data_IF_126880251860
#
_entry.id   IF_126880251860
#
_cell.length_a   1.000
_cell.length_b   1.000
_cell.length_c   1.000
_cell.angle_alpha   90.00
_cell.angle_beta   90.00
_cell.angle_gamma   90.00
#
_symmetry.space_group_name_H-M   'P 1'
#
loop_
_entity.id
_entity.type
_entity.pdbx_description
1 polymer ?
#
# COMPACT_ATOMS: atom_id res chain seq x y z
N UNK A 1 -14.31 -5.21 -14.26
CA UNK A 1 -13.62 -5.64 -13.20
C UNK A 1 -13.13 -4.23 -12.34
N UNK A 2 -13.18 -4.28 -11.13
CA UNK A 2 -12.83 -3.03 -9.98
C UNK A 2 -11.69 -4.15 -9.06
N UNK A 3 -10.68 -3.29 -9.12
CA UNK A 3 -9.51 -3.45 -7.74
C UNK A 3 -9.44 -2.49 -7.31
N UNK A 4 -9.05 -2.68 -5.82
CA UNK A 4 -8.94 -1.90 -4.70
C UNK A 4 -7.93 -2.61 -3.75
N UNK A 5 -6.77 -1.64 -4.41
CA UNK A 5 -5.39 -1.76 -3.59
C UNK A 5 -5.08 -1.60 -2.71
N UNK A 6 -4.74 -2.20 -1.43
CA UNK A 6 -4.10 -1.78 0.00
C UNK A 6 -3.00 -2.41 -0.02
N UNK A 7 -2.14 -1.02 -0.10
CA UNK A 7 -0.39 -0.98 0.40
C UNK A 7 -0.35 -0.67 1.71
N UNK A 8 0.05 -1.82 2.71
CA UNK A 8 0.48 -1.93 4.16
C UNK A 8 1.67 -1.75 4.18
N UNK A 9 2.92 -0.85 4.20
CA UNK A 9 3.84 -0.47 4.02
C UNK A 9 5.10 -1.03 5.56
N UNK A 10 5.59 -2.48 5.26
CA UNK A 10 6.35 -2.45 6.31
C UNK A 10 5.74 -3.63 7.65
N UNK A 11 4.62 -4.72 6.50
CA UNK A 11 4.02 -5.66 7.73
C UNK A 11 4.47 -7.13 7.16
N UNK A 12 5.56 -7.50 7.64
CA UNK A 12 5.62 -9.12 7.75
C UNK A 12 4.97 -10.25 8.00
N UNK A 13 5.29 -11.48 7.77
CA UNK A 13 4.48 -12.60 8.48
C UNK A 13 5.54 -13.25 9.51
N UNK A 14 4.86 -13.34 10.38
CA UNK A 14 5.82 -14.01 11.74
C UNK A 14 5.10 -15.24 12.30
N UNK A 15 5.27 -15.85 13.36
CA UNK A 15 4.51 -16.18 14.08
C UNK A 15 4.30 -15.84 15.20
N UNK A 16 3.38 -15.94 16.50
CA UNK A 16 3.29 -15.44 17.64
C UNK A 16 4.26 -15.44 18.28
N UNK A 17 4.40 -13.81 18.65
CA UNK A 17 5.18 -13.73 19.99
C UNK A 17 5.17 -12.45 20.63
N UNK A 18 5.78 -12.22 21.58
CA UNK A 18 5.26 -11.11 23.17
C UNK A 18 5.71 -9.86 22.12
N UNK A 19 6.69 -9.53 21.00
CA UNK A 19 6.90 -8.42 20.49
C UNK A 19 6.39 -8.53 18.92
N UNK A 20 5.27 -9.46 18.83
CA UNK A 20 5.06 -9.06 17.61
C UNK A 20 3.53 -8.62 17.67
N UNK A 21 3.18 -7.43 16.93
CA UNK A 21 1.85 -6.30 17.47
C UNK A 21 0.51 -7.21 16.37
N UNK A 22 1.42 -7.63 15.24
CA UNK A 22 0.58 -8.28 14.19
C UNK A 22 -0.46 -9.80 14.44
N UNK A 23 -1.11 -9.75 15.08
CA UNK A 23 -1.64 -10.71 16.06
C UNK A 23 -3.32 -10.47 16.12
N UNK A 24 -4.26 -11.31 16.41
CA UNK A 24 -5.75 -11.58 16.11
C UNK A 24 -6.21 -10.70 17.35
N UNK A 25 -5.44 -10.12 18.17
CA UNK A 25 -6.02 -9.47 19.36
C UNK A 25 -5.48 -8.07 18.97
N UNK A 26 -4.91 -7.22 18.19
CA UNK A 26 -4.60 -5.80 18.24
C UNK A 26 -4.97 -5.96 16.49
N UNK A 27 -5.29 -6.63 15.80
CA UNK A 27 -5.87 -6.49 14.06
C UNK A 27 -6.57 -8.11 13.44
N UNK A 28 -7.56 -8.03 13.98
CA UNK A 28 -8.31 -9.15 13.92
C UNK A 28 -8.75 -10.03 12.96
N UNK A 29 -8.80 -8.69 11.90
CA UNK A 29 -9.83 -8.53 10.34
C UNK A 29 -8.74 -8.75 9.38
N UNK A 30 -7.21 -8.17 9.33
CA UNK A 30 -6.39 -7.78 9.12
C UNK A 30 -5.76 -9.89 9.28
N UNK A 31 -5.56 -10.70 10.55
CA UNK A 31 -5.24 -11.56 10.97
C UNK A 31 -6.29 -12.80 9.66
N UNK A 32 -7.35 -12.39 10.08
CA UNK A 32 -8.57 -13.47 8.87
C UNK A 32 -8.23 -13.26 7.54
N UNK A 33 -8.02 -11.65 6.82
CA UNK A 33 -8.49 -11.89 5.82
C UNK A 33 -7.00 -12.73 5.13
N UNK A 34 -5.51 -12.99 6.19
CA UNK A 34 -4.34 -13.26 5.86
C UNK A 34 -4.20 -14.94 5.86
N UNK A 35 -5.40 -15.14 6.58
CA UNK A 35 -5.45 -16.79 7.07
C UNK A 35 -6.46 -17.45 6.12
N UNK A 36 -7.36 -16.75 5.66
CA UNK A 36 -8.18 -17.15 4.67
C UNK A 36 -8.05 -16.48 3.23
N UNK A 37 -7.44 -15.63 2.80
CA UNK A 37 -7.69 -15.11 1.84
C UNK A 37 -6.37 -14.50 1.45
N UNK A 38 -5.16 -15.19 1.70
CA UNK A 38 -3.95 -15.04 1.94
C UNK A 38 -3.04 -15.67 2.01
N UNK A 39 -1.43 -15.56 1.72
CA UNK A 39 -0.44 -16.23 1.30
C UNK A 39 0.75 -15.52 1.61
N UNK A 40 1.66 -16.45 2.29
CA UNK A 40 3.03 -15.58 2.31
C UNK A 40 4.10 -15.68 0.91
N UNK A 41 4.34 -14.31 0.48
CA UNK A 41 5.26 -14.14 -1.12
C UNK A 41 6.56 -13.55 -0.39
N UNK A 42 7.46 -14.13 -1.38
CA UNK A 42 8.67 -13.49 -1.30
C UNK A 42 9.10 -11.85 -1.87
N UNK A 43 9.74 -11.33 -1.19
CA UNK A 43 9.73 -9.94 -0.85
C UNK A 43 11.86 -9.80 -1.04
N UNK A 44 12.14 -10.87 -1.04
CA UNK A 44 13.60 -10.77 -0.79
C UNK A 44 14.47 -10.73 -2.10
N UNK A 45 13.59 -11.13 -3.18
CA UNK A 45 13.95 -11.02 -4.54
C UNK A 45 15.19 -11.74 -5.36
N UNK A 46 16.14 -12.47 -4.39
CA UNK A 46 17.18 -13.16 -4.34
C UNK A 46 18.67 -12.32 -4.52
N UNK A 47 17.93 -11.77 -3.61
CA UNK A 47 19.32 -10.57 -3.15
C UNK A 47 19.79 -10.42 -1.55
N UNK A 48 20.83 -10.34 -1.36
CA UNK A 48 21.05 -10.45 0.07
C UNK A 48 20.82 -9.28 0.52
N UNK A 49 20.37 -9.43 2.11
CA UNK A 49 19.96 -8.20 3.01
C UNK A 49 18.52 -8.13 3.30
N UNK A 50 18.29 -7.51 4.25
CA UNK A 50 16.76 -7.39 4.10
C UNK A 50 16.19 -6.04 3.02
N UNK A 51 14.91 -6.61 2.88
CA UNK A 51 14.35 -6.09 1.51
C UNK A 51 13.77 -4.40 2.17
N UNK A 52 13.62 -3.63 0.65
CA UNK A 52 13.84 -2.11 1.48
C UNK A 52 12.42 -1.43 0.48
N UNK A 53 11.93 -0.34 0.78
CA UNK A 53 10.87 0.29 0.44
C UNK A 53 11.54 0.41 -0.99
N UNK A 54 12.08 1.42 -1.43
CA UNK A 54 11.99 1.88 -2.41
C UNK A 54 12.75 0.66 -3.78
N UNK A 55 12.98 -0.08 -3.37
CA UNK A 55 13.35 -1.42 -4.32
C UNK A 55 12.16 -2.51 -4.61
N UNK A 56 11.23 -2.70 -3.11
CA UNK A 56 10.53 -3.29 -2.91
C UNK A 56 9.34 -3.03 -3.68
N UNK A 57 8.94 -1.43 -3.67
CA UNK A 57 8.24 -0.94 -4.23
C UNK A 57 7.98 -0.84 -5.43
N UNK A 58 9.15 -0.48 -6.20
CA UNK A 58 9.54 -0.28 -7.30
C UNK A 58 8.89 -2.01 -8.36
N UNK A 59 9.83 -3.27 -7.47
CA UNK A 59 9.51 -4.03 -7.83
C UNK A 59 7.76 -4.57 -7.70
N UNK A 60 7.70 -4.34 -7.11
CA UNK A 60 5.96 -4.56 -6.86
C UNK A 60 4.88 -3.97 -8.29
N UNK A 61 5.22 -2.38 -7.93
CA UNK A 61 4.21 -1.49 -8.86
C UNK A 61 4.88 -1.82 -10.59
N UNK A 62 6.39 -2.47 -10.40
CA UNK A 62 6.46 -2.24 -12.35
C UNK A 62 6.57 -3.67 -12.83
N UNK A 63 6.73 -4.49 -11.93
CA UNK A 63 7.39 -6.02 -12.13
C UNK A 63 8.17 -6.59 -12.43
N UNK A 64 9.12 -5.49 -12.43
CA UNK A 64 10.55 -5.68 -12.61
C UNK A 64 11.13 -5.86 -11.67
N UNK A 65 12.35 -6.67 -11.54
CA UNK A 65 12.94 -7.08 -10.22
C UNK A 65 13.71 -5.98 -9.73
N UNK A 66 13.52 -5.59 -9.37
CA UNK A 66 14.44 -3.56 -8.99
C UNK A 66 15.70 -3.74 -8.32
N UNK A 67 15.54 -4.72 -6.59
CA UNK A 67 16.09 -5.17 -6.20
C UNK A 67 17.82 -5.97 -7.03
N UNK A 68 17.10 -6.97 -8.00
CA UNK A 68 18.38 -7.36 -8.64
C UNK A 68 18.95 -6.72 -9.80
N UNK A 69 18.11 -5.63 -10.34
CA UNK A 69 18.48 -4.69 -11.18
C UNK A 69 19.56 -3.90 -10.77
N UNK A 70 19.50 -3.26 -9.20
CA UNK A 70 20.41 -2.30 -8.87
C UNK A 70 21.49 -3.08 -8.06
N UNK A 71 21.30 -4.64 -8.05
CA UNK A 71 22.64 -5.44 -7.53
C UNK A 71 22.24 -5.39 -5.63
N UNK A 72 21.18 -4.59 -5.45
CA UNK A 72 21.09 -4.27 -3.95
C UNK A 72 19.90 -3.92 -3.90
N UNK A 73 19.24 -4.15 -2.34
CA UNK A 73 17.95 -3.26 -2.00
C UNK A 73 18.35 -2.12 -1.64
N UNK A 74 17.41 -1.04 -1.59
CA UNK A 74 18.13 0.32 -1.81
C UNK A 74 16.28 1.08 -1.04
N UNK A 75 16.92 1.70 0.22
CA UNK A 75 16.34 2.16 0.88
C UNK A 75 15.19 3.41 1.02
N UNK A 76 14.28 3.42 1.74
CA UNK A 76 13.48 4.83 1.36
C UNK A 76 13.23 5.17 0.38
N UNK A 77 13.64 6.55 -0.57
CA UNK A 77 13.40 7.07 -2.08
C UNK A 77 14.11 6.71 -3.17
N UNK A 78 13.76 5.90 -4.11
CA UNK A 78 13.89 5.50 -5.51
C UNK A 78 15.24 7.14 -6.24
N UNK A 79 16.41 6.53 -5.97
CA UNK A 79 17.30 7.09 -7.06
C UNK A 79 16.76 6.98 -8.30
N UNK A 80 18.06 8.21 -9.00
CA UNK A 80 17.58 7.92 -10.45
C UNK A 80 17.73 7.12 -11.37
N UNK A 81 18.19 5.49 -11.23
CA UNK A 81 17.92 4.80 -11.54
C UNK A 81 16.88 4.24 -11.75
N UNK A 82 16.17 3.96 -10.59
CA UNK A 82 14.92 2.75 -10.26
C UNK A 82 13.92 4.06 -10.76
N UNK A 83 14.37 5.50 -10.19
CA UNK A 83 13.32 6.47 -10.78
C UNK A 83 13.06 5.87 -12.16
N UNK A 84 13.83 6.15 -12.79
CA UNK A 84 13.65 5.71 -14.65
C UNK A 84 13.07 4.96 -14.46
N UNK A 85 13.06 3.52 -14.10
CA UNK A 85 11.84 2.70 -14.19
C UNK A 85 10.48 2.76 -13.97
N UNK A 86 10.22 3.33 -12.89
CA UNK A 86 9.71 3.51 -12.38
C UNK A 86 8.74 4.59 -13.24
N UNK A 87 9.26 5.65 -13.66
CA UNK A 87 8.88 6.66 -14.73
C UNK A 87 8.42 6.08 -16.16
N UNK A 88 9.26 4.84 -16.76
CA UNK A 88 9.35 4.11 -17.98
C UNK A 88 8.22 3.25 -18.04
N UNK A 89 7.80 2.42 -16.82
CA UNK A 89 6.49 1.59 -16.82
C UNK A 89 6.06 1.12 -15.31
N UNK A 90 5.02 1.50 -14.75
CA UNK A 90 4.27 1.23 -13.89
C UNK A 90 2.79 0.60 -14.05
N UNK A 91 2.18 0.00 -13.01
CA UNK A 91 1.30 -0.58 -12.94
C UNK A 91 0.25 0.74 -13.45
N UNK A 92 0.07 1.83 -12.77
CA UNK A 92 -0.93 2.80 -13.87
C UNK A 92 -0.83 2.85 -14.98
N UNK A 93 0.23 3.30 -15.62
CA UNK A 93 0.76 3.32 -17.14
C UNK A 93 0.27 2.13 -17.89
N UNK A 94 0.83 0.91 -17.60
CA UNK A 94 0.13 -0.47 -17.93
C UNK A 94 -1.34 -0.31 -18.20
N UNK A 95 -2.05 -0.10 -16.79
CA UNK A 95 -2.97 -0.06 -17.16
C UNK A 95 -4.38 0.88 -17.76
N UNK A 96 -3.64 1.98 -18.09
CA UNK A 96 -4.33 2.69 -19.15
C UNK A 96 -3.93 2.38 -20.17
N UNK A 97 -2.90 1.98 -20.66
CA UNK A 97 -2.38 1.43 -21.82
C UNK A 97 -3.51 0.46 -22.13
N UNK A 98 -3.99 -0.22 -21.54
CA UNK A 98 -5.21 -1.20 -21.21
C UNK A 98 -6.88 -0.39 -21.56
N UNK A 99 -6.76 0.82 -21.33
CA UNK A 99 -8.01 1.65 -21.53
C UNK A 99 -8.94 2.21 -19.95
N UNK A 100 -7.63 1.26 -18.85
CA UNK A 100 -8.56 1.25 -17.49
C UNK A 100 -8.61 2.65 -16.86
N UNK A 101 -9.28 3.13 -16.01
CA UNK A 101 -9.05 4.40 -15.30
C UNK A 101 -8.88 3.57 -14.10
N UNK A 102 -7.18 4.55 -13.86
CA UNK A 102 -6.48 4.57 -12.49
C UNK A 102 -6.97 5.95 -11.19
N UNK A 103 -6.61 5.26 -10.46
CA UNK A 103 -6.77 6.60 -9.11
C UNK A 103 -5.38 5.73 -8.07
N UNK A 104 -4.79 7.17 -7.51
CA UNK A 104 -4.05 7.03 -5.91
C UNK A 104 -5.18 7.84 -5.45
N UNK A 105 -5.87 7.42 -4.61
CA UNK A 105 -6.40 7.76 -3.71
C UNK A 105 -5.65 8.45 -2.33
N UNK A 106 -4.48 8.43 -1.95
CA UNK A 106 -4.26 9.49 -0.96
C UNK A 106 -3.88 11.04 -1.02
N UNK A 107 -4.34 11.09 -0.24
CA UNK A 107 -3.84 13.09 0.08
C UNK A 107 -2.54 13.76 0.07
N UNK A 108 -1.92 13.92 -0.88
CA UNK A 108 -0.84 15.25 -0.77
C UNK A 108 -1.27 16.03 -0.02
N UNK A 109 -0.56 16.91 0.85
CA UNK A 109 -0.47 18.30 1.55
C UNK A 109 0.37 19.33 0.06
N UNK A 110 -0.67 19.12 -0.80
CA UNK A 110 0.03 20.56 -1.62
C UNK A 110 -1.17 20.76 -2.09
N UNK A 111 -0.79 21.89 -3.02
CA UNK A 111 -2.40 22.43 -3.77
C UNK A 111 -2.33 22.01 -5.37
N UNK A 112 -1.17 21.55 -5.76
CA UNK A 112 -1.33 21.25 -6.80
C UNK A 112 -0.37 19.55 -7.43
N UNK A 113 -0.01 19.54 -8.53
CA UNK A 113 0.87 18.24 -8.96
C UNK A 113 1.45 18.74 -9.43
N UNK A 114 2.17 20.23 -9.84
CA UNK A 114 3.33 20.73 -9.86
C UNK A 114 4.37 21.02 -9.08
N UNK A 115 3.92 21.46 -7.46
CA UNK A 115 4.02 21.59 -6.01
C UNK A 115 4.97 20.16 -5.83
N UNK A 116 3.90 19.16 -6.12
CA UNK A 116 4.29 18.10 -5.51
C UNK A 116 5.20 17.47 -6.71
N UNK A 117 5.87 17.45 -8.09
CA UNK A 117 6.92 17.47 -8.90
C UNK A 117 8.00 18.04 -8.45
N UNK A 118 7.53 19.33 -8.03
CA UNK A 118 8.80 19.86 -7.46
C UNK A 118 9.44 19.34 -6.37
N UNK A 119 8.96 18.99 -5.42
CA UNK A 119 9.46 18.20 -4.34
C UNK A 119 10.96 17.63 -4.41
N UNK A 120 12.23 17.66 -4.05
CA UNK A 120 12.87 16.77 -3.91
C UNK A 120 13.08 15.14 -3.65
N UNK A 121 12.19 15.36 -2.12
CA UNK A 121 11.95 13.34 -2.50
C UNK A 121 11.20 13.04 -2.34
N UNK A 122 10.64 12.14 -3.32
CA UNK A 122 9.49 11.52 -3.85
C UNK A 122 9.52 9.52 -3.23
N UNK A 123 8.78 9.44 -2.50
CA UNK A 123 8.02 7.93 -3.06
C UNK A 123 8.02 6.98 -4.03
N UNK A 124 8.01 5.87 -4.20
CA UNK A 124 7.88 5.10 -5.61
C UNK A 124 6.42 5.26 -6.15
N UNK A 125 5.67 5.79 -4.60
CA UNK A 125 3.93 5.75 -5.13
C UNK A 125 4.12 6.81 -5.62
N UNK A 126 4.80 8.03 -5.11
CA UNK A 126 4.76 9.38 -5.76
C UNK A 126 5.19 9.22 -6.66
N UNK A 127 6.02 8.80 -7.35
CA UNK A 127 6.92 8.63 -8.57
C UNK A 127 5.90 8.02 -9.88
N UNK A 128 5.35 7.04 -9.30
CA UNK A 128 3.96 6.68 -9.98
C UNK A 128 3.15 7.51 -10.28
N UNK A 129 2.09 7.96 -9.30
CA UNK A 129 1.50 8.74 -9.55
C UNK A 129 1.64 10.15 -10.34
N UNK A 130 2.84 10.39 -9.98
CA UNK A 130 3.57 11.52 -11.03
C UNK A 130 3.33 11.25 -12.44
N UNK A 131 3.23 10.12 -12.77
CA UNK A 131 2.91 9.74 -14.27
C UNK A 131 1.72 9.98 -15.10
N UNK A 132 0.80 9.90 -14.07
CA UNK A 132 -0.25 9.89 -14.13
C UNK A 132 -1.23 11.30 -13.37
N UNK A 133 -0.76 12.55 -13.93
CA UNK A 133 -0.73 13.89 -12.93
C UNK A 133 -2.41 14.32 -12.44
N UNK A 134 -3.02 13.43 -13.23
CA UNK A 134 -4.66 13.81 -13.05
C UNK A 134 -5.35 13.01 -12.30
N UNK A 135 -4.71 11.81 -11.26
CA UNK A 135 -4.43 10.96 -10.25
C UNK A 135 -3.74 11.34 -9.06
N UNK A 136 -3.59 12.50 -8.90
CA UNK A 136 -2.74 13.48 -7.89
C UNK A 136 -3.74 14.06 -7.08
N UNK A 137 -3.88 13.88 -5.77
CA UNK A 137 -4.83 14.45 -4.72
C UNK A 137 -4.75 15.48 -3.80
N UNK A 138 -5.31 16.36 -3.59
CA UNK A 138 -4.96 17.39 -3.14
C UNK A 138 -5.55 18.02 -1.76
N UNK A 139 -5.29 18.83 -0.70
CA UNK A 139 -5.15 19.17 0.47
C UNK A 139 -6.84 19.59 -0.25
N UNK A 140 -7.65 20.13 -0.89
CA UNK A 140 -9.28 20.25 -1.36
C UNK A 140 -9.75 19.00 -1.50
N UNK A 141 -9.11 18.00 -2.21
CA UNK A 141 -9.77 16.48 -2.21
C UNK A 141 -10.15 15.79 -1.02
N UNK A 142 -8.60 16.32 -0.17
CA UNK A 142 -9.41 15.64 1.30
C UNK A 142 -10.27 15.84 1.64
N UNK A 143 -10.80 17.07 2.18
CA UNK A 143 -11.54 18.33 2.70
C UNK A 143 -12.92 17.96 2.18
N UNK A 144 -12.96 17.52 0.67
CA UNK A 144 -14.18 17.58 0.11
C UNK A 144 -14.56 15.52 0.24
N UNK A 145 -13.77 14.79 0.96
CA UNK A 145 -13.75 13.29 0.89
C UNK A 145 -13.56 13.09 -0.13
N UNK A 146 -12.76 13.18 -1.39
CA UNK A 146 -12.16 12.96 -2.87
C UNK A 146 -11.33 12.15 -2.36
N UNK A 147 -10.34 12.08 -1.57
CA UNK A 147 -9.27 11.41 -1.01
C UNK A 147 -9.29 10.75 0.36
N UNK A 148 -8.19 10.25 0.82
CA UNK A 148 -7.99 9.37 1.74
C UNK A 148 -6.12 10.22 2.60
N UNK A 149 -6.32 10.59 3.68
CA UNK A 149 -4.93 10.56 4.31
C UNK A 149 -4.59 8.96 5.17
N UNK A 150 -3.30 9.39 4.67
CA UNK A 150 -2.44 8.19 5.55
C UNK A 150 -2.58 7.26 6.14
N UNK A 151 -2.67 8.23 7.58
CA UNK A 151 -3.14 7.90 8.49
C UNK A 151 -4.34 7.67 9.20
N UNK A 152 -5.57 7.68 8.21
CA UNK A 152 -6.62 7.37 8.11
C UNK A 152 -7.60 8.26 9.52
N UNK A 153 -7.17 8.88 10.15
CA UNK A 153 -7.69 10.14 10.88
C UNK A 153 -7.42 11.35 10.71
N UNK A 154 -6.57 11.59 10.27
CA UNK A 154 -6.23 13.40 9.77
C UNK A 154 -5.57 13.84 10.56
N UNK A 155 -4.85 13.17 12.19
CA UNK A 155 -4.58 13.90 13.45
C UNK A 155 -3.24 14.16 12.70
N UNK A 156 -2.66 13.50 12.33
CA UNK A 156 -0.83 14.26 11.87
C UNK A 156 -1.22 15.12 11.55
N UNK A 157 -1.97 15.96 10.73
CA UNK A 157 -2.02 17.41 9.97
C UNK A 157 -2.17 18.33 10.70
N UNK A 158 -3.03 17.92 11.80
CA UNK A 158 -4.17 19.04 12.64
C UNK A 158 -3.03 20.57 12.93
N UNK A 159 -1.68 20.50 13.39
CA UNK A 159 -1.04 21.47 13.44
C UNK A 159 -1.10 22.36 12.48
N UNK A 160 -0.91 21.95 11.34
CA UNK A 160 -0.76 22.75 9.96
C UNK A 160 -2.19 22.96 9.47
N UNK A 161 -2.82 22.24 9.50
CA UNK A 161 -4.46 22.31 8.86
C UNK A 161 -5.61 21.81 9.93
N UNK A 162 -5.73 23.02 10.80
CA UNK A 162 -6.67 22.55 12.34
C UNK A 162 -8.63 22.98 11.26
N UNK A 163 -8.57 23.24 10.32
CA UNK A 163 -9.83 23.65 9.78
C UNK A 163 -10.14 22.22 9.02
N UNK A 164 -9.09 21.31 8.80
CA UNK A 164 -9.78 19.89 7.88
C UNK A 164 -9.78 19.31 9.59
N UNK A 165 -11.20 18.28 10.25
CA UNK A 165 -11.72 17.99 10.57
C UNK A 165 -11.01 16.15 10.84
N UNK A 166 -10.77 15.83 12.33
CA UNK A 166 -10.61 14.11 12.59
C UNK A 166 -11.57 14.00 12.37
N UNK A 167 -11.44 12.77 11.62
CA UNK A 167 -12.29 11.44 11.52
C UNK A 167 -12.24 10.28 11.75
N UNK A 168 -12.91 9.47 12.02
CA UNK A 168 -12.81 8.12 12.48
C UNK A 168 -12.81 7.07 11.34
N UNK A 169 -11.60 6.30 11.18
CA UNK A 169 -10.84 5.29 10.45
C UNK A 169 -11.82 4.75 9.24
N UNK A 170 -13.04 4.19 9.99
CA UNK A 170 -14.60 4.22 9.30
C UNK A 170 -15.16 4.81 8.12
N UNK A 171 -14.68 6.27 8.26
CA UNK A 171 -15.04 7.15 7.47
C UNK A 171 -13.98 7.19 6.95
N UNK A 172 -12.76 7.52 6.82
CA UNK A 172 -11.97 7.36 5.80
C UNK A 172 -12.33 6.16 4.63
N UNK A 173 -12.62 4.87 5.10
CA UNK A 173 -13.32 4.00 4.46
C UNK A 173 -13.99 4.39 3.46
N UNK A 174 -15.29 5.15 3.91
CA UNK A 174 -16.24 5.22 3.29
C UNK A 174 -15.80 6.62 2.21
N UNK A 175 -14.88 6.72 2.33
CA UNK A 175 -14.08 7.95 1.27
C UNK A 175 -13.55 6.85 0.50
N UNK A 176 -12.42 6.23 0.44
CA UNK A 176 -11.88 5.14 -0.13
C UNK A 176 -13.03 4.41 -1.20
N UNK A 177 -13.60 3.99 -0.58
CA UNK A 177 -14.87 2.99 -0.97
C UNK A 177 -15.84 3.94 -1.82
N UNK A 178 -15.74 5.48 -1.86
CA UNK A 178 -16.62 6.41 -2.99
C UNK A 178 -15.94 6.20 -4.26
N UNK A 179 -14.67 6.73 -4.22
CA UNK A 179 -13.62 6.83 -4.87
C UNK A 179 -13.55 5.35 -5.87
N UNK A 180 -13.23 4.53 -5.13
CA UNK A 180 -13.04 3.22 -5.73
C UNK A 180 -14.70 2.92 -6.52
N UNK A 181 -15.47 3.24 -6.55
CA UNK A 181 -16.83 2.55 -7.23
C UNK A 181 -16.87 3.56 -8.72
N UNK A 182 -15.63 4.78 -8.66
CA UNK A 182 -15.38 5.50 -9.75
C UNK A 182 -14.10 4.97 -10.56
N UNK A 183 -13.64 4.22 -10.35
CA UNK A 183 -12.25 3.89 -11.21
C UNK A 183 -12.06 2.34 -11.35
N UNK A 184 -11.33 1.86 -12.01
CA UNK A 184 -11.45 0.56 -12.32
C UNK A 184 -10.30 -0.04 -11.63
N UNK A 185 -9.19 0.46 -10.80
CA UNK A 185 -7.92 0.60 -10.21
C UNK A 185 -8.16 1.28 -9.38
N UNK A 186 -8.08 1.25 -7.66
CA UNK A 186 -7.73 2.62 -6.87
C UNK A 186 -6.41 1.85 -6.04
N UNK A 187 -5.56 2.64 -6.19
CA UNK A 187 -4.45 2.39 -4.74
C UNK A 187 -4.70 2.91 -3.67
N UNK A 188 -4.22 2.27 -2.59
CA UNK A 188 -4.40 3.24 -1.38
C UNK A 188 -3.23 3.05 -0.75
N UNK A 189 -2.21 3.30 0.24
CA UNK A 189 -0.91 3.41 0.64
C UNK A 189 -1.14 3.61 2.29
N UNK A 190 -0.89 2.92 3.07
CA UNK A 190 -0.51 3.31 4.57
C UNK A 190 0.63 2.68 5.06
N UNK A 191 1.76 4.06 5.08
CA UNK A 191 3.13 3.46 6.14
C UNK A 191 3.16 3.90 7.12
N UNK A 192 1.56 3.88 8.13
CA UNK A 192 2.23 4.32 9.27
C UNK A 192 2.79 2.99 10.04
N UNK A 193 2.15 1.90 9.70
CA UNK A 193 2.58 0.79 10.14
C UNK A 193 4.21 0.82 10.00
N UNK A 194 4.97 0.96 9.24
CA UNK A 194 6.05 0.89 8.79
C UNK A 194 7.06 2.63 9.76
N UNK A 195 6.23 3.01 9.94
CA UNK A 195 6.64 4.30 11.04
C UNK A 195 6.62 4.20 12.03
N UNK A 196 5.90 3.15 12.41
CA UNK A 196 5.68 2.83 13.92
C UNK A 196 6.55 1.58 13.96
N UNK A 197 6.47 0.41 13.37
CA UNK A 197 7.74 -0.63 13.15
C UNK A 197 8.93 0.16 13.51
N UNK A 198 9.74 0.96 13.21
CA UNK A 198 10.83 2.30 13.63
C UNK A 198 11.03 2.45 14.66
N UNK A 199 9.97 2.88 15.24
CA UNK A 199 9.75 3.35 16.61
C UNK A 199 10.05 2.54 17.88
N UNK A 200 10.09 1.05 17.41
CA UNK A 200 10.93 0.02 18.55
C UNK A 200 9.47 -0.14 19.18
N UNK A 201 8.23 1.05 19.45
CA UNK A 201 7.33 1.08 20.38
C UNK A 201 5.70 0.13 20.55
N UNK A 202 5.98 -0.72 21.40
CA UNK A 202 4.67 -2.02 20.62
C UNK A 202 3.28 -0.93 21.41
N UNK A 203 3.02 -0.29 21.97
CA UNK A 203 1.88 0.49 22.48
C UNK A 203 1.37 1.49 20.95
N UNK A 204 2.25 2.08 20.66
CA UNK A 204 2.42 2.90 19.00
C UNK A 204 2.06 1.78 17.87
N UNK A 205 2.59 0.91 17.60
CA UNK A 205 2.99 -0.67 16.74
C UNK A 205 1.33 -1.18 16.67
N UNK A 206 0.43 -1.03 18.01
CA UNK A 206 -0.44 -1.93 18.59
C UNK A 206 -1.64 -0.37 18.18
N UNK A 207 -1.32 0.47 18.03
CA UNK A 207 -2.76 1.70 17.63
C UNK A 207 -2.55 2.25 16.45
N UNK A 208 -1.53 1.55 15.81
CA UNK A 208 -1.21 1.91 14.30
C UNK A 208 -2.38 1.00 13.62
N UNK A 209 -2.04 -0.87 13.73
CA UNK A 209 -2.80 -1.72 13.70
C UNK A 209 -4.09 -1.95 13.87
N UNK A 210 -4.35 -1.17 14.88
CA UNK A 210 -5.93 -1.21 15.38
C UNK A 210 -6.82 -0.24 14.25
N UNK A 211 -6.53 1.23 14.09
CA UNK A 211 -6.66 2.17 13.34
C UNK A 211 -6.52 1.45 12.05
N UNK A 212 -5.71 0.81 11.39
CA UNK A 212 -5.49 -0.30 9.92
C UNK A 212 -6.67 -0.72 10.00
N UNK A 213 -7.13 -1.87 10.41
CA UNK A 213 -7.96 -2.82 11.60
C UNK A 213 -9.35 -2.51 11.25
N UNK A 214 -9.75 -1.45 11.79
CA UNK A 214 -11.49 -0.79 12.21
C UNK A 214 -11.63 -0.18 10.25
N UNK A 215 -10.47 0.30 9.56
CA UNK A 215 -10.38 0.69 8.39
C UNK A 215 -11.09 -0.30 7.62
N UNK A 216 -10.02 -1.47 7.60
CA UNK A 216 -9.87 -2.53 6.87
C UNK A 216 -11.50 -3.26 6.90
N UNK A 217 -11.97 -3.68 7.86
CA UNK A 217 -13.28 -3.87 8.26
C UNK A 217 -14.18 -3.31 7.64
N UNK A 218 -14.05 -1.99 7.57
CA UNK A 218 -15.10 -1.34 6.61
C UNK A 218 -15.27 -1.78 4.74
N UNK A 219 -14.27 -1.18 4.52
CA UNK A 219 -13.51 -1.93 3.24
C UNK A 219 -13.46 -3.31 2.68
N UNK A 220 -13.40 -4.31 3.57
CA UNK A 220 -13.82 -5.82 3.43
C UNK A 220 -15.49 -6.01 3.45
N UNK A 221 -16.20 -5.24 4.00
CA UNK A 221 -17.79 -5.07 4.31
C UNK A 221 -18.05 -4.38 2.95
N UNK A 222 -17.42 -3.38 2.26
CA UNK A 222 -17.95 -2.63 0.61
C UNK A 222 -17.36 -3.45 -0.11
N UNK A 223 -16.04 -4.39 -0.28
CA UNK A 223 -15.44 -5.29 -1.92
C UNK A 223 -16.78 -6.44 -1.79
N UNK A 224 -16.77 -6.56 -0.65
CA UNK A 224 -17.70 -8.20 -0.59
C UNK A 224 -19.36 -7.66 -1.27
N UNK A 225 -19.79 -6.57 -0.89
CA UNK A 225 -20.97 -5.90 -1.08
C UNK A 225 -21.44 -5.25 -2.79
N UNK A 226 -20.19 -4.89 -3.22
CA UNK A 226 -19.94 -4.41 -4.91
C UNK A 226 -19.46 -4.98 -5.86
N UNK A 227 -18.93 -6.36 -5.18
CA UNK A 227 -18.10 -7.32 -6.44
C UNK A 227 -16.88 -6.70 -6.62
N UNK A 228 -16.51 -6.19 -5.32
CA UNK A 228 -15.10 -5.40 -5.52
C UNK A 228 -13.81 -6.51 -5.25
N UNK A 229 -12.89 -6.60 -6.19
CA UNK A 229 -11.63 -7.29 -5.79
C UNK A 229 -10.86 -6.61 -4.81
N UNK A 230 -10.76 -6.96 -3.29
CA UNK A 230 -9.45 -6.15 -2.49
C UNK A 230 -8.39 -6.91 -2.91
N UNK A 231 -7.28 -6.39 -3.02
CA UNK A 231 -5.93 -7.05 -2.95
C UNK A 231 -5.10 -5.98 -1.73
N UNK A 232 -4.50 -6.90 -0.84
CA UNK A 232 -3.59 -6.21 0.06
C UNK A 232 -2.15 -7.22 0.42
N UNK A 233 -1.37 -6.28 0.19
CA UNK A 233 0.51 -6.86 0.15
C UNK A 233 0.74 -5.46 0.78
N UNK A 234 1.78 -5.92 1.14
CA UNK A 234 3.30 -5.14 2.13
C UNK A 234 4.79 -5.49 0.80
N UNK A 235 5.57 -4.42 1.18
CA UNK A 235 6.89 -4.57 0.66
C UNK A 235 8.04 -5.46 0.73
N UNK A 236 8.06 -5.17 2.74
CA UNK A 236 8.69 -5.84 3.27
C UNK A 236 8.37 -5.95 4.54
N UNK A 237 9.03 -6.67 5.72
CA UNK A 237 8.49 -6.91 6.90
C UNK A 237 9.40 -5.81 7.95
N UNK A 238 8.64 -5.21 8.71
CA UNK A 238 9.54 -4.56 9.99
C UNK A 238 8.19 -4.64 11.35
N UNK A 239 7.25 -4.23 11.54
CA UNK A 239 6.06 -4.03 12.21
C UNK A 239 6.21 -5.47 12.91
N UNK A 240 5.94 -6.58 12.42
CA UNK A 240 5.31 -7.88 13.10
C UNK A 240 7.35 -8.18 13.91
N UNK A 241 8.01 -7.48 14.41
CA UNK A 241 9.15 -7.81 15.02
C UNK A 241 9.62 -6.23 15.23
N UNK A 242 8.90 -5.96 16.93
CA UNK A 242 9.10 -4.75 16.95
C UNK A 242 10.49 -4.44 18.43
N UNK A 243 11.60 -5.86 18.51
CA UNK A 243 12.11 -6.11 19.01
C UNK A 243 13.62 -5.77 18.24
N UNK A 244 13.32 -5.97 17.23
CA UNK A 244 14.62 -5.69 16.42
C UNK A 244 14.52 -4.35 15.44
N UNK A 245 15.43 -3.66 15.26
CA UNK A 245 16.08 -1.96 14.53
C UNK A 245 15.84 -2.58 13.08
N UNK A 246 14.97 -2.06 12.43
CA UNK A 246 14.81 -1.88 10.80
C UNK A 246 13.86 -3.39 10.34
N UNK A 247 14.61 -3.85 9.12
CA UNK A 247 13.36 -4.64 8.03
C UNK A 247 13.97 -5.69 7.94
N UNK A 248 12.97 -6.81 8.41
CA UNK A 248 13.43 -8.62 8.89
C UNK A 248 13.08 -9.21 7.49
N UNK A 249 13.76 -10.26 7.31
CA UNK A 249 13.66 -11.08 6.27
C UNK A 249 12.47 -11.98 6.04
N UNK A 250 11.89 -12.23 6.75
CA UNK A 250 10.08 -12.23 7.07
C UNK A 250 9.51 -12.74 5.26
N UNK A 251 8.52 -13.51 4.77
CA UNK A 251 7.91 -12.93 4.02
C UNK A 251 6.90 -11.74 4.34
N UNK A 252 6.31 -11.38 3.26
CA UNK A 252 4.84 -10.28 3.25
C UNK A 252 3.52 -10.80 3.00
N UNK A 253 2.54 -10.50 3.34
CA UNK A 253 1.25 -11.36 3.22
C UNK A 253 0.83 -10.84 1.51
N UNK A 254 0.29 -11.70 0.64
CA UNK A 254 -0.44 -11.01 -0.76
C UNK A 254 -1.65 -11.42 -0.02
N UNK A 255 -2.75 -10.71 -0.06
CA UNK A 255 -4.15 -11.14 0.22
C UNK A 255 -4.99 -10.81 -1.24
N UNK A 256 -5.81 -11.47 -1.69
CA UNK A 256 -6.91 -11.54 -2.47
C UNK A 256 -8.46 -11.53 -2.19
N UNK A 257 -9.44 -10.86 -1.88
CA UNK A 257 -10.47 -11.13 -1.47
C UNK A 257 -11.82 -10.97 -2.80
N UNK A 258 -12.84 -11.63 -3.21
CA UNK A 258 -13.77 -10.91 -3.92
C UNK A 258 -13.54 -11.69 -5.25
N UNK A 259 -13.87 -11.36 -6.43
CA UNK A 259 -14.37 -12.09 -7.67
C UNK A 259 -12.95 -13.13 -8.27
N UNK A 260 -11.72 -12.15 -8.41
CA UNK A 260 -10.58 -12.53 -8.73
C UNK A 260 -9.47 -13.35 -7.82
N UNK A 261 -10.22 -13.53 -6.06
CA UNK A 261 -8.97 -14.07 -5.38
C UNK A 261 -8.36 -15.13 -6.14
N UNK A 262 -8.91 -16.22 -6.56
CA UNK A 262 -8.38 -17.33 -7.14
C UNK A 262 -7.26 -17.19 -7.52
N UNK A 263 -7.33 -16.36 -8.72
CA UNK A 263 -6.88 -16.25 -9.68
C UNK A 263 -5.73 -15.24 -9.75
N UNK A 264 -5.76 -14.32 -8.70
CA UNK A 264 -4.61 -13.78 -8.03
C UNK A 264 -3.82 -14.88 -6.96
N UNK A 265 -4.10 -15.46 -6.23
CA UNK A 265 -3.54 -15.94 -5.26
C UNK A 265 -2.61 -17.27 -5.90
N UNK A 266 -3.05 -17.52 -7.12
CA UNK A 266 -2.21 -18.70 -7.75
C UNK A 266 -1.37 -18.24 -8.36
N UNK A 267 -0.76 -16.89 -8.73
CA UNK A 267 -0.37 -16.18 -9.83
C UNK A 267 1.19 -15.62 -9.09
N UNK A 268 0.56 -15.52 -7.86
CA UNK A 268 1.79 -14.30 -7.03
C UNK A 268 2.13 -15.38 -6.14
N UNK A 269 3.42 -15.29 -6.12
CA UNK A 269 4.58 -16.12 -5.38
C UNK A 269 5.61 -15.06 -4.70
N UNK A 270 5.84 -13.56 -5.31
CA UNK A 270 6.53 -13.18 -5.06
C UNK A 270 6.38 -11.37 -5.47
N UNK A 271 6.96 -10.47 -4.86
CA UNK A 271 6.90 -9.08 -5.75
C UNK A 271 6.76 -8.73 -6.60
N UNK A 272 7.55 -9.54 -7.48
CA UNK A 272 7.67 -9.24 -8.92
C UNK A 272 6.31 -9.77 -9.60
N UNK A 273 5.71 -10.78 -9.07
CA UNK A 273 4.65 -10.78 -10.13
C UNK A 273 3.12 -10.24 -9.92
N UNK A 274 3.01 -9.05 -8.53
CA UNK A 274 2.03 -8.58 -8.57
C UNK A 274 1.24 -7.57 -9.93
N UNK A 275 2.35 -7.07 -10.43
CA UNK A 275 1.51 -6.27 -11.48
C UNK A 275 1.36 -6.75 -12.52
N UNK A 276 1.98 -8.00 -12.94
CA UNK A 276 2.07 -8.67 -13.71
C UNK A 276 0.79 -10.01 -13.67
N UNK A 277 0.39 -10.25 -12.21
CA UNK A 277 -0.95 -10.37 -11.98
C UNK A 277 -1.87 -9.76 -12.16
N UNK A 278 -2.22 -8.51 -11.48
CA UNK A 278 -3.24 -7.70 -11.77
C UNK A 278 -3.38 -7.33 -13.10
N UNK A 279 -2.53 -7.15 -13.77
CA UNK A 279 -2.88 -6.92 -15.25
C UNK A 279 -3.39 -7.88 -15.90
N UNK A 280 -2.83 -9.51 -15.97
CA UNK A 280 -3.73 -10.57 -16.26
C UNK A 280 -5.06 -10.49 -16.41
N UNK A 281 -5.14 -10.26 -14.67
CA UNK A 281 -6.84 -10.42 -14.10
C UNK A 281 -7.64 -8.98 -14.99
N UNK A 282 -7.62 -8.72 -15.40
CA UNK A 282 -8.13 -7.54 -16.32
C UNK A 282 -7.87 -7.63 -17.87
N UNK A 283 -7.29 -8.91 -18.23
CA UNK A 283 -7.56 -9.27 -19.62
C UNK A 283 -8.34 -10.37 -19.44
N UNK A 284 -9.05 -10.64 -18.54
CA UNK A 284 -9.97 -12.01 -18.35
C UNK A 284 -11.00 -11.31 -17.99
#
# INVERSE_FOLDING_TARGET
MKVLFLFIDGVGLRAAATDNPVNPEVCPVLCRLVSKHGKPIDARLGVDGPPQSATGQATMFTGVNCAATMGKHCEGFPGPNLRKIVESSNLFLQLRDRGKEVCFSDAYLVDSADELAARRFKSVTTVMALTTPETIRTVDDLQNGQAVMQDLTRETIQDRWPDIAVIPPQRAAEHLAAIARRYDFTLFEFFQSDVAGHSMDYARACAALRTYDRFLASLVRFADAMGVTLVLTSDHGNIENISERGHTLNPVPFVAFGPKEEFLRERVSSLVDVTPAILSAFDT
#
